data_IF_581985519295
#
_entry.id   IF_581985519295
#
_cell.length_a   1.000
_cell.length_b   1.000
_cell.length_c   1.000
_cell.angle_alpha   90.00
_cell.angle_beta   90.00
_cell.angle_gamma   90.00
#
_symmetry.space_group_name_H-M   'P 1'
#
loop_
_entity.id
_entity.type
_entity.pdbx_description
1 polymer ?
#
# COMPACT_ATOMS: atom_id res chain seq x y z
N UNK A 1 7.85 -2.49 -26.75
CA UNK A 1 7.05 -1.83 -25.45
C UNK A 1 6.44 -0.54 -25.62
N UNK A 2 5.50 0.31 -25.62
CA UNK A 2 4.79 1.24 -25.77
C UNK A 2 3.71 1.84 -25.22
N UNK A 3 3.73 3.02 -24.27
CA UNK A 3 2.98 3.39 -23.50
C UNK A 3 2.39 5.10 -23.52
N UNK A 4 1.40 5.34 -23.22
CA UNK A 4 1.31 7.25 -24.00
C UNK A 4 0.02 6.80 -23.11
N UNK A 5 -0.12 7.79 -21.90
CA UNK A 5 -1.50 7.82 -21.96
C UNK A 5 -1.69 9.61 -21.21
N UNK A 6 -3.05 10.23 -21.08
CA UNK A 6 -2.88 11.44 -20.75
C UNK A 6 -3.87 10.81 -19.40
N UNK A 7 -3.38 12.07 -17.90
CA UNK A 7 -3.33 11.40 -16.64
C UNK A 7 -4.77 12.53 -16.55
N UNK A 8 -6.13 12.40 -16.21
CA UNK A 8 -6.68 12.95 -15.33
C UNK A 8 -6.72 13.80 -14.04
N UNK A 9 -6.44 15.32 -14.36
CA UNK A 9 -6.04 15.84 -13.13
C UNK A 9 -7.02 16.18 -11.73
N UNK A 10 -8.03 15.58 -11.63
CA UNK A 10 -8.86 15.01 -10.77
C UNK A 10 -8.14 13.62 -10.06
N UNK A 11 -7.45 12.87 -10.61
CA UNK A 11 -6.42 11.89 -9.59
C UNK A 11 -4.97 12.16 -9.02
N UNK A 12 -4.56 13.33 -9.92
CA UNK A 12 -3.15 13.82 -9.17
C UNK A 12 -3.32 13.72 -7.82
N UNK A 13 -3.94 14.03 -7.13
CA UNK A 13 -4.08 14.41 -5.75
C UNK A 13 -3.65 12.91 -5.03
N UNK A 14 -4.69 12.02 -5.67
CA UNK A 14 -4.27 10.07 -5.42
C UNK A 14 -2.98 9.84 -5.55
N UNK A 15 -2.48 9.78 -6.78
CA UNK A 15 -0.97 9.56 -7.09
C UNK A 15 0.04 10.30 -6.31
N UNK A 16 -0.32 11.96 -6.08
CA UNK A 16 0.97 12.52 -5.21
C UNK A 16 0.70 11.73 -3.07
N UNK A 17 -0.48 11.35 -2.76
CA UNK A 17 -0.95 11.07 -1.99
C UNK A 17 -0.23 9.31 -1.89
N UNK A 18 -0.54 8.56 -2.76
CA UNK A 18 0.39 7.09 -3.23
C UNK A 18 1.54 7.35 -3.26
N UNK A 19 2.51 7.99 -3.88
CA UNK A 19 4.21 8.09 -4.29
C UNK A 19 4.67 8.55 -3.06
N UNK A 20 3.73 9.64 -2.35
CA UNK A 20 4.53 10.23 -1.15
C UNK A 20 4.79 9.33 -0.19
N UNK A 21 3.42 8.08 -0.13
CA UNK A 21 3.76 7.66 0.89
C UNK A 21 5.01 5.93 0.71
N UNK A 22 4.52 5.72 -0.55
CA UNK A 22 5.66 4.89 -0.73
C UNK A 22 6.82 5.28 -1.10
N UNK A 23 7.58 6.57 -0.93
CA UNK A 23 9.08 6.94 -1.05
C UNK A 23 9.46 7.10 0.53
N UNK A 24 8.23 7.49 1.42
CA UNK A 24 8.32 7.39 2.87
C UNK A 24 8.46 5.84 3.48
N UNK A 25 8.04 4.87 2.66
CA UNK A 25 8.40 3.39 3.14
C UNK A 25 10.16 2.91 2.64
N UNK A 26 10.42 3.41 1.38
CA UNK A 26 11.24 2.78 0.83
C UNK A 26 12.41 3.68 1.75
N UNK A 27 12.54 4.88 2.48
CA UNK A 27 13.54 5.89 2.82
C UNK A 27 13.21 5.08 4.18
N UNK A 28 12.10 4.48 4.57
CA UNK A 28 12.87 3.84 6.22
C UNK A 28 13.71 2.50 5.75
N UNK A 29 13.27 1.62 4.69
CA UNK A 29 13.84 0.43 4.33
C UNK A 29 15.70 1.26 3.44
N UNK A 30 15.96 2.20 3.41
CA UNK A 30 17.13 2.74 2.94
C UNK A 30 18.28 3.05 4.40
N UNK A 31 18.00 2.68 5.39
CA UNK A 31 18.98 2.37 6.11
C UNK A 31 19.10 0.65 6.81
N UNK A 32 18.30 -0.03 6.16
CA UNK A 32 18.65 -2.10 5.59
C UNK A 32 19.51 -1.47 4.47
N UNK A 33 20.72 -2.17 4.61
CA UNK A 33 21.87 -2.42 3.46
C UNK A 33 21.05 -3.41 2.19
N UNK A 34 20.00 -3.95 1.83
CA UNK A 34 19.42 -4.83 1.29
C UNK A 34 18.62 -4.44 -0.17
N UNK A 35 18.34 -2.75 0.01
CA UNK A 35 17.24 -2.31 -1.36
C UNK A 35 18.20 -1.23 -2.23
N UNK A 36 19.43 -1.22 -1.75
CA UNK A 36 20.29 -0.47 -2.79
C UNK A 36 20.33 -1.11 -4.75
N UNK A 37 19.37 -0.35 -5.55
CA UNK A 37 19.46 -0.96 -7.10
C UNK A 37 20.47 -0.77 -7.06
N UNK A 38 20.95 -0.78 -8.47
CA UNK A 38 21.83 -0.20 -9.63
C UNK A 38 21.83 1.17 -9.53
N UNK A 39 19.89 2.12 -9.64
CA UNK A 39 19.83 3.25 -9.32
C UNK A 39 20.11 4.41 -8.58
N UNK A 40 20.79 3.50 -7.54
CA UNK A 40 21.44 4.31 -5.84
C UNK A 40 20.34 5.22 -5.23
N UNK A 41 19.04 4.85 -5.28
CA UNK A 41 17.48 5.35 -5.05
C UNK A 41 16.41 4.12 -4.89
N UNK A 42 15.66 4.37 -3.60
CA UNK A 42 14.90 3.87 -3.37
C UNK A 42 13.68 3.39 -4.73
N UNK A 43 13.72 2.05 -4.64
CA UNK A 43 12.81 1.18 -5.96
C UNK A 43 11.13 1.59 -5.43
N UNK A 44 10.76 1.77 -6.68
CA UNK A 44 9.14 1.50 -7.03
C UNK A 44 9.18 0.48 -7.94
N UNK A 45 7.99 -0.57 -8.59
CA UNK A 45 8.10 -1.21 -8.92
C UNK A 45 6.61 -0.48 -9.62
N UNK A 46 6.31 -0.39 -11.03
CA UNK A 46 5.21 0.39 -11.69
C UNK A 46 4.77 -1.00 -12.60
N UNK A 47 3.93 -1.50 -12.54
CA UNK A 47 3.29 -2.34 -13.44
C UNK A 47 1.79 -1.50 -14.10
N UNK A 48 1.99 -1.48 -15.41
CA UNK A 48 1.01 -1.19 -16.53
C UNK A 48 0.16 -2.13 -17.08
N UNK A 49 -1.34 -2.36 -16.94
CA UNK A 49 -1.98 -3.05 -17.35
C UNK A 49 -3.13 -2.24 -18.39
N UNK A 50 -3.77 -3.19 -19.52
CA UNK A 50 -5.10 -2.04 -20.28
C UNK A 50 -5.90 -1.30 -19.10
N UNK A 51 -6.12 -2.56 -17.94
CA UNK A 51 -7.51 -2.22 -17.05
C UNK A 51 -6.67 -1.59 -15.50
N UNK A 52 -5.55 -2.27 -15.54
CA UNK A 52 -4.93 -1.64 -13.75
C UNK A 52 -3.58 -1.20 -13.78
N UNK A 53 -3.75 -0.56 -13.12
CA UNK A 53 -1.98 0.81 -12.67
C UNK A 53 -1.49 0.02 -11.25
N UNK A 54 -0.68 -0.08 -11.38
CA UNK A 54 0.19 -0.99 -10.30
C UNK A 54 1.49 0.15 -9.37
N UNK A 55 1.45 0.40 -8.29
CA UNK A 55 3.11 1.18 -7.86
C UNK A 55 3.23 0.21 -6.60
N UNK A 56 4.17 -0.41 -6.45
CA UNK A 56 4.40 -1.12 -4.98
C UNK A 56 6.12 -1.14 -4.85
N UNK A 57 6.34 -0.73 -3.30
CA UNK A 57 7.69 -0.62 -2.65
C UNK A 57 7.73 -2.73 -2.35
N UNK A 58 8.71 -3.16 -2.14
CA UNK A 58 8.96 -4.60 -1.57
C UNK A 58 9.74 -4.28 -0.57
N UNK A 59 9.90 -4.84 0.34
CA UNK A 59 11.21 -5.40 1.46
C UNK A 59 11.74 -4.38 1.70
N UNK A 60 11.36 -3.26 2.13
CA UNK A 60 11.76 -1.73 3.38
C UNK A 60 11.61 -2.08 4.71
N UNK A 61 12.26 -2.77 5.30
CA UNK A 61 12.55 -2.92 6.83
C UNK A 61 11.13 -4.28 6.60
N UNK A 62 11.39 -4.96 6.08
CA UNK A 62 10.40 -5.84 6.96
C UNK A 62 9.14 -5.48 6.25
N UNK A 63 8.56 -4.73 5.51
CA UNK A 63 7.17 -4.17 4.36
C UNK A 63 7.45 -3.97 3.52
N UNK A 64 6.12 -4.16 2.90
CA UNK A 64 5.62 -3.90 1.24
C UNK A 64 4.89 -3.25 1.20
N UNK A 65 4.29 -2.04 0.52
CA UNK A 65 2.91 -1.40 -0.39
C UNK A 65 2.80 -1.59 -1.23
N UNK A 66 1.45 -1.95 -1.40
CA UNK A 66 1.11 -1.97 -2.73
C UNK A 66 -0.18 -1.21 -3.46
N UNK A 67 0.15 -0.01 -4.34
CA UNK A 67 -1.07 0.65 -4.69
C UNK A 67 -1.76 0.25 -5.57
N UNK A 68 -3.23 -0.30 -5.96
CA UNK A 68 -3.82 -0.50 -6.93
C UNK A 68 -5.23 0.68 -7.42
N UNK A 69 -4.85 0.70 -9.26
CA UNK A 69 -6.06 1.55 -9.46
C UNK A 69 -6.34 1.29 -10.63
N UNK A 70 -7.72 1.27 -11.20
CA UNK A 70 -8.19 1.39 -12.24
C UNK A 70 -7.32 2.26 -13.46
N UNK A 71 -7.24 1.79 -14.78
CA UNK A 71 -6.38 2.52 -15.79
C UNK A 71 -7.45 3.54 -16.12
N UNK A 72 -8.68 3.49 -16.08
CA UNK A 72 -9.85 4.46 -16.83
C UNK A 72 -10.27 5.33 -15.62
N UNK A 73 -9.77 4.97 -14.13
CA UNK A 73 -9.66 5.85 -13.36
C UNK A 73 -8.79 6.85 -13.29
N UNK A 74 -7.39 6.62 -13.76
CA UNK A 74 -6.52 7.00 -13.82
C UNK A 74 -6.63 8.22 -14.82
N UNK A 75 -6.31 7.95 -16.24
CA UNK A 75 -6.34 8.38 -17.80
C UNK A 75 -7.42 8.73 -18.39
N UNK A 76 -7.56 10.08 -19.13
CA UNK A 76 -8.57 10.06 -20.30
C UNK A 76 -8.59 8.98 -21.62
N UNK A 77 -9.81 8.56 -22.36
CA UNK A 77 -9.82 7.35 -23.14
C UNK A 77 -8.83 7.91 -24.14
N UNK A 78 -8.26 6.99 -24.90
CA UNK A 78 -7.29 6.87 -25.47
C UNK A 78 -5.90 6.46 -25.05
N UNK A 79 -5.47 6.03 -24.01
CA UNK A 79 -4.00 5.45 -23.39
C UNK A 79 -3.96 4.47 -24.61
N UNK A 80 -2.70 4.05 -24.72
CA UNK A 80 -1.92 3.18 -25.60
C UNK A 80 -0.83 2.31 -24.71
N UNK A 81 -0.96 0.96 -24.39
CA UNK A 81 -0.38 0.18 -23.62
C UNK A 81 0.00 -0.88 -24.40
N UNK A 82 1.31 -1.48 -25.25
CA UNK A 82 1.72 -1.93 -26.52
C UNK A 82 2.72 -2.72 -25.74
N UNK A 83 2.68 -4.15 -25.20
CA UNK A 83 3.72 -5.31 -24.96
C UNK A 83 3.75 -6.53 -25.55
N UNK A 84 4.68 -6.73 -25.95
CA UNK A 84 4.60 -8.45 -26.36
C UNK A 84 4.09 -9.34 -24.88
N UNK A 85 4.06 -8.98 -24.04
CA UNK A 85 3.46 -9.97 -22.82
C UNK A 85 2.56 -9.48 -22.31
N UNK A 86 1.28 -10.19 -23.13
CA UNK A 86 0.05 -9.65 -22.89
C UNK A 86 -0.51 -8.19 -22.58
N UNK A 87 0.36 -7.38 -23.18
CA UNK A 87 0.12 -5.69 -23.06
C UNK A 87 0.17 -5.46 -21.80
N UNK A 88 1.32 -6.25 -20.82
CA UNK A 88 1.60 -5.67 -19.52
C UNK A 88 2.77 -5.18 -19.77
N UNK A 89 3.48 -4.11 -19.23
CA UNK A 89 4.25 -3.34 -19.14
C UNK A 89 4.99 -3.20 -17.87
N UNK A 90 6.50 -3.83 -17.03
CA UNK A 90 6.94 -4.03 -15.92
C UNK A 90 8.17 -2.73 -15.38
N UNK A 91 8.04 -1.79 -14.99
CA UNK A 91 8.80 -0.63 -14.73
C UNK A 91 9.57 -1.23 -13.30
N UNK A 92 11.16 -0.53 -13.06
CA UNK A 92 11.65 -0.26 -12.43
C UNK A 92 11.92 1.34 -12.34
N UNK A 93 11.12 2.06 -11.11
CA UNK A 93 11.36 3.77 -11.33
C UNK A 93 12.21 4.14 -9.69
N UNK A 94 12.88 5.43 -9.59
CA UNK A 94 13.13 5.83 -8.36
C UNK A 94 11.58 6.58 -7.85
N UNK A 95 11.36 5.93 -6.93
CA UNK A 95 9.97 6.43 -6.41
C UNK A 95 10.24 8.36 -5.90
N UNK A 96 11.11 8.59 -5.73
CA UNK A 96 11.22 9.90 -5.13
C UNK A 96 11.53 10.75 -6.31
N UNK A 97 11.64 10.40 -7.59
CA UNK A 97 11.73 11.10 -8.65
C UNK A 97 10.39 10.91 -9.56
N UNK A 98 9.92 9.72 -8.96
CA UNK A 98 7.93 9.71 -9.93
C UNK A 98 7.95 10.82 -8.71
N UNK A 99 7.44 11.14 -7.49
CA UNK A 99 7.07 11.75 -6.58
C UNK A 99 7.35 13.49 -7.15
N UNK A 100 9.04 13.82 -7.10
CA UNK A 100 8.84 14.83 -7.37
C UNK A 100 8.03 15.59 -8.64
N UNK A 101 8.37 14.76 -9.79
CA UNK A 101 7.57 14.73 -11.07
C UNK A 101 6.75 15.47 -11.08
N UNK A 102 5.20 14.07 -10.31
CA UNK A 102 4.29 14.46 -10.32
C UNK A 102 3.81 15.90 -9.20
N UNK A 103 5.27 16.11 -8.45
CA UNK A 103 4.72 17.09 -7.35
C UNK A 103 4.91 18.74 -8.04
N UNK A 104 5.62 18.66 -9.17
CA UNK A 104 6.12 19.32 -10.63
C UNK A 104 4.81 19.63 -11.25
N UNK A 105 4.14 18.95 -11.51
CA UNK A 105 3.26 18.71 -12.41
C UNK A 105 1.48 19.44 -11.57
N UNK A 106 1.96 19.99 -10.42
CA UNK A 106 0.35 19.78 -9.23
C UNK A 106 -0.40 20.59 -10.06
N UNK A 107 0.21 22.19 -10.63
CA UNK A 107 -0.41 22.75 -11.01
C UNK A 107 -0.01 22.93 -12.73
N UNK A 108 -1.00 21.82 -13.12
CA UNK A 108 -0.84 21.71 -14.77
C UNK A 108 -2.02 21.92 -15.17
N UNK A 109 -2.16 22.17 -16.32
CA UNK A 109 -3.58 22.12 -17.13
C UNK A 109 -3.57 20.86 -17.98
N UNK A 110 -2.89 20.24 -18.26
CA UNK A 110 -2.23 18.46 -18.79
C UNK A 110 -1.43 17.72 -18.44
N UNK A 111 -1.15 16.92 -18.51
CA UNK A 111 -0.39 15.84 -18.34
C UNK A 111 -0.56 14.94 -18.94
N UNK A 112 0.99 14.22 -19.73
CA UNK A 112 0.64 13.26 -20.67
C UNK A 112 2.35 12.44 -20.28
N UNK A 113 1.92 10.90 -19.55
CA UNK A 113 2.80 9.80 -19.70
C UNK A 113 3.29 9.53 -20.62
N UNK A 114 4.57 8.98 -21.04
CA UNK A 114 4.80 7.98 -22.54
C UNK A 114 6.06 7.85 -21.88
N UNK A 115 6.29 6.48 -22.24
CA UNK A 115 7.40 5.98 -22.55
C UNK A 115 8.52 5.87 -23.77
N UNK A 116 10.03 6.74 -23.62
CA UNK A 116 10.63 6.63 -24.83
C UNK A 116 12.05 6.10 -24.14
N UNK A 117 12.68 6.34 -25.01
CA UNK A 117 14.32 5.69 -25.30
C UNK A 117 15.01 7.18 -25.55
N UNK A 118 15.83 7.80 -24.34
CA UNK A 118 16.57 8.95 -24.80
C UNK A 118 17.96 8.70 -24.73
N UNK A 119 18.88 8.75 -25.31
CA UNK A 119 20.29 8.13 -25.54
C UNK A 119 20.62 6.96 -24.97
N UNK A 120 20.23 5.97 -25.13
CA UNK A 120 20.17 4.50 -25.04
C UNK A 120 19.47 4.39 -23.46
N UNK A 121 19.03 5.08 -22.76
CA UNK A 121 18.56 5.00 -21.63
C UNK A 121 16.61 5.02 -21.64
N UNK A 122 15.89 4.00 -21.44
CA UNK A 122 14.35 3.98 -20.87
C UNK A 122 14.15 4.79 -19.51
N UNK A 123 13.16 5.75 -20.39
CA UNK A 123 12.60 7.07 -19.35
C UNK A 123 11.14 6.85 -19.64
N UNK A 124 10.20 7.05 -18.72
CA UNK A 124 8.83 7.91 -18.15
C UNK A 124 8.83 9.40 -18.69
N UNK A 125 8.54 9.56 -19.43
CA UNK A 125 8.76 11.09 -19.62
C UNK A 125 7.12 11.82 -18.97
N UNK A 126 7.39 12.62 -18.76
CA UNK A 126 5.96 13.40 -18.17
C UNK A 126 6.04 14.84 -18.77
N UNK A 127 4.90 14.81 -20.05
CA UNK A 127 4.70 16.40 -20.90
C UNK A 127 3.62 17.11 -19.87
N UNK A 128 4.28 17.94 -19.39
CA UNK A 128 2.72 18.68 -18.77
C UNK A 128 3.45 20.35 -19.42
N UNK A 129 2.04 20.96 -19.23
CA UNK A 129 1.43 22.51 -19.24
C UNK A 129 1.36 23.29 -18.26
N UNK A 130 2.24 24.66 -17.76
CA UNK A 130 1.86 25.10 -16.34
C UNK A 130 0.43 26.01 -16.50
N UNK A 131 -0.35 26.05 -15.42
CA UNK A 131 -1.69 26.74 -15.40
C UNK A 131 -1.91 27.44 -15.75
N UNK A 132 -0.63 28.36 -15.34
CA UNK A 132 -0.93 29.66 -15.10
C UNK A 132 0.21 30.35 -16.47
N UNK A 133 1.02 29.66 -17.27
CA UNK A 133 1.81 29.75 -18.30
C UNK A 133 1.87 29.23 -19.45
N UNK A 134 0.70 28.98 -20.22
CA UNK A 134 -0.03 28.48 -21.34
C UNK A 134 1.02 27.69 -22.45
N UNK A 135 2.10 29.01 -22.44
CA UNK A 135 2.64 28.60 -23.76
C UNK A 135 4.00 27.88 -23.35
N UNK A 136 4.44 27.52 -21.83
CA UNK A 136 4.99 26.32 -20.93
C UNK A 136 5.21 25.22 -20.92
N UNK A 137 5.73 24.89 -22.00
CA UNK A 137 6.22 22.72 -22.19
C UNK A 137 7.11 22.51 -21.43
N UNK A 138 6.75 21.84 -20.06
CA UNK A 138 7.49 20.94 -19.70
C UNK A 138 7.73 19.89 -19.74
N UNK A 139 8.98 19.43 -20.23
CA UNK A 139 9.24 17.85 -20.35
C UNK A 139 10.43 17.43 -18.89
N UNK A 140 9.43 16.19 -18.38
CA UNK A 140 10.44 15.97 -17.30
C UNK A 140 10.18 14.16 -17.42
N UNK A 141 11.95 14.21 -17.28
CA UNK A 141 12.22 12.34 -17.21
C UNK A 141 12.21 11.71 -16.50
N UNK A 142 12.02 10.61 -16.20
CA UNK A 142 12.24 9.79 -14.72
C UNK A 142 12.63 8.45 -15.50
N UNK A 143 13.97 7.89 -15.42
CA UNK A 143 14.38 7.11 -15.65
C UNK A 143 13.84 5.70 -15.10
N UNK A 144 13.88 5.04 -16.37
CA UNK A 144 13.00 3.66 -15.74
C UNK A 144 14.03 1.89 -16.35
N UNK A 145 14.13 1.07 -15.34
CA UNK A 145 15.06 0.06 -15.97
C UNK A 145 13.52 -1.28 -16.14
N UNK A 146 13.76 -1.86 -17.21
CA UNK A 146 12.16 -3.17 -17.58
C UNK A 146 12.77 -4.41 -16.92
N UNK A 147 11.70 -4.45 -16.25
CA UNK A 147 11.27 -5.99 -15.38
C UNK A 147 11.08 -6.68 -16.86
N UNK A 148 11.70 -7.80 -16.37
CA UNK A 148 12.14 -9.32 -17.69
C UNK A 148 10.97 -10.39 -16.92
N UNK A 149 11.05 -11.29 -17.47
CA UNK A 149 10.54 -12.75 -17.06
C UNK A 149 9.50 -12.35 -15.80
N UNK A 150 9.08 -13.29 -15.19
CA UNK A 150 8.22 -13.56 -13.98
C UNK A 150 7.93 -12.36 -13.28
N UNK A 151 9.17 -11.87 -13.21
CA UNK A 151 9.47 -10.36 -12.14
C UNK A 151 8.27 -9.53 -12.54
N UNK A 152 7.83 -9.42 -14.41
CA UNK A 152 6.68 -8.29 -14.12
C UNK A 152 4.99 -9.05 -14.02
N UNK A 153 5.06 -10.69 -14.28
CA UNK A 153 4.02 -10.99 -13.53
C UNK A 153 3.48 -10.60 -11.93
N UNK A 154 4.78 -10.91 -11.16
CA UNK A 154 4.99 -10.80 -10.01
C UNK A 154 4.80 -9.29 -9.15
N UNK A 155 4.81 -8.34 -10.41
CA UNK A 155 4.67 -6.65 -10.03
C UNK A 155 3.71 -5.84 -9.81
N UNK A 156 2.48 -6.91 -9.72
CA UNK A 156 1.18 -6.45 -8.92
C UNK A 156 1.18 -6.73 -7.70
N UNK A 157 -0.09 -6.43 -7.08
CA UNK A 157 -0.71 -6.89 -5.92
C UNK A 157 -0.48 -8.06 -5.50
N UNK A 158 -0.09 -9.26 -4.38
CA UNK A 158 -0.07 -9.98 -4.33
C UNK A 158 -1.03 -10.45 -3.97
N UNK A 159 -1.55 -12.04 -4.18
CA UNK A 159 -2.72 -12.54 -3.80
C UNK A 159 -2.96 -12.63 -2.34
N UNK A 160 -4.04 -12.13 -1.64
CA UNK A 160 -4.07 -11.75 -0.42
C UNK A 160 -5.22 -12.95 0.06
N UNK A 161 -4.55 -13.92 0.97
CA UNK A 161 -5.27 -15.29 1.23
C UNK A 161 -6.79 -14.85 1.91
N UNK A 162 -7.15 -15.82 1.91
CA UNK A 162 -8.37 -15.27 2.43
C UNK A 162 -7.90 -15.83 4.05
N UNK A 163 -9.10 -14.75 4.60
CA UNK A 163 -8.69 -14.23 6.14
C UNK A 163 -10.52 -14.66 6.41
N UNK A 164 -10.51 -15.74 8.03
CA UNK A 164 -11.33 -15.76 9.06
C UNK A 164 -11.73 -14.01 9.85
N UNK A 165 -11.24 -13.45 9.92
CA UNK A 165 -11.25 -12.10 10.30
C UNK A 165 -10.84 -10.90 9.75
N UNK A 166 -11.59 -10.42 9.03
CA UNK A 166 -11.23 -8.87 9.20
C UNK A 166 -11.65 -7.92 10.18
N UNK A 167 -10.91 -6.77 10.36
CA UNK A 167 -11.61 -6.03 11.10
C UNK A 167 -10.82 -4.22 10.45
N UNK A 168 -12.38 -3.98 11.43
CA UNK A 168 -12.55 -2.53 10.19
C UNK A 168 -11.73 -1.78 11.70
N UNK A 169 -10.62 -0.72 11.06
CA UNK A 169 -9.72 -0.59 12.25
C UNK A 169 -10.59 0.68 13.25
N UNK A 170 -10.13 1.44 13.98
CA UNK A 170 -10.81 2.76 14.85
C UNK A 170 -9.86 3.67 14.17
N UNK A 171 -10.61 5.09 13.88
CA UNK A 171 -10.53 6.34 12.97
C UNK A 171 -8.02 6.12 13.42
N UNK A 172 -8.09 5.76 12.17
CA UNK A 172 -6.03 5.65 11.85
C UNK A 172 -5.55 6.66 12.55
N UNK A 173 -6.00 8.11 12.92
CA UNK A 173 -5.31 9.08 13.45
C UNK A 173 -5.24 8.77 15.11
N UNK A 174 -5.79 7.76 15.62
CA UNK A 174 -6.22 7.30 17.35
C UNK A 174 -5.57 5.79 17.26
N UNK A 175 -5.21 5.13 16.39
CA UNK A 175 -4.47 4.12 16.47
C UNK A 175 -2.77 4.36 16.52
N UNK A 176 -2.54 5.28 15.49
CA UNK A 176 -1.16 6.07 15.31
C UNK A 176 -1.30 6.84 16.72
N UNK A 177 -2.16 7.08 17.18
CA UNK A 177 -1.60 8.24 18.54
C UNK A 177 -1.05 6.91 19.83
N UNK A 178 -1.99 6.10 19.63
CA UNK A 178 -1.52 5.12 20.31
C UNK A 178 -0.12 4.18 20.26
N UNK A 179 0.16 3.93 18.85
CA UNK A 179 1.16 3.08 18.75
C UNK A 179 2.51 4.81 18.86
N UNK A 180 2.40 5.79 18.41
CA UNK A 180 3.64 6.35 18.94
C UNK A 180 3.69 6.70 20.45
N UNK A 181 2.93 6.72 21.55
CA UNK A 181 2.79 6.28 22.85
C UNK A 181 3.33 5.13 22.97
N UNK A 182 3.10 4.47 22.55
CA UNK A 182 3.66 2.81 22.99
C UNK A 182 5.14 3.16 22.17
N UNK A 183 5.82 3.43 21.53
CA UNK A 183 7.29 3.71 20.95
C UNK A 183 7.63 4.53 21.57
N UNK A 184 7.26 5.64 22.76
CA UNK A 184 7.85 6.63 23.11
C UNK A 184 8.69 5.85 24.31
N UNK A 185 7.19 4.61 24.93
CA UNK A 185 7.08 3.82 26.10
C UNK A 185 8.50 3.14 25.71
N UNK A 186 9.08 2.69 24.80
CA UNK A 186 9.66 1.30 24.13
C UNK A 186 9.35 0.36 24.48
N UNK A 187 8.05 -0.18 24.29
CA UNK A 187 7.29 -1.56 23.71
C UNK A 187 7.22 -1.30 22.73
N UNK A 188 8.48 -2.17 21.96
CA UNK A 188 9.33 -2.65 21.03
C UNK A 188 8.11 -2.92 20.05
N UNK A 189 7.12 -4.19 21.02
CA UNK A 189 6.41 -5.29 20.35
C UNK A 189 5.56 -4.88 20.88
N UNK A 190 4.12 -4.76 20.07
CA UNK A 190 2.76 -4.72 20.46
C UNK A 190 1.93 -5.62 19.91
N UNK A 191 0.79 -5.88 20.81
CA UNK A 191 0.45 -7.23 20.65
C UNK A 191 -1.39 -6.70 19.65
N UNK A 192 -1.58 -7.03 18.88
CA UNK A 192 -3.05 -6.35 18.42
C UNK A 192 -4.26 -7.52 18.87
N UNK A 193 -4.98 -7.68 19.32
CA UNK A 193 -6.00 -8.53 19.65
C UNK A 193 -7.22 -8.17 19.35
N UNK A 194 -7.76 -9.08 18.69
CA UNK A 194 -9.51 -9.05 18.25
C UNK A 194 -10.74 -9.83 19.26
N UNK A 195 -11.31 -9.51 19.85
CA UNK A 195 -12.24 -10.45 20.42
C UNK A 195 -13.61 -10.21 19.95
N UNK A 196 -14.32 -10.43 19.56
CA UNK A 196 -16.05 -10.59 18.90
C UNK A 196 -16.90 -10.47 20.98
N UNK A 197 -17.92 -9.36 20.21
CA UNK A 197 -18.73 -9.07 21.48
C UNK A 197 -19.70 -9.64 21.20
N UNK A 198 -19.92 -10.84 22.61
CA UNK A 198 -21.21 -11.41 22.99
C UNK A 198 -22.41 -10.66 22.72
N UNK A 199 -22.36 -9.05 22.92
CA UNK A 199 -23.43 -8.59 22.92
C UNK A 199 -23.98 -8.15 21.87
N UNK A 200 -23.33 -8.00 20.67
CA UNK A 200 -23.85 -7.26 19.55
C UNK A 200 -22.64 -7.67 18.08
N UNK A 201 -23.34 -8.50 17.65
CA UNK A 201 -23.80 -9.38 16.15
C UNK A 201 -23.15 -8.32 15.21
N UNK A 202 -21.86 -8.86 14.17
CA UNK A 202 -20.64 -8.00 13.72
C UNK A 202 -19.90 -7.38 14.23
N UNK A 203 -19.51 -7.15 15.60
CA UNK A 203 -18.72 -6.28 16.41
C UNK A 203 -18.17 -6.76 17.26
N UNK A 204 -16.88 -6.10 17.57
CA UNK A 204 -15.30 -6.70 18.29
C UNK A 204 -14.73 -5.76 18.61
N UNK A 205 -13.77 -6.21 20.03
CA UNK A 205 -13.32 -5.10 20.71
C UNK A 205 -11.85 -5.34 19.93
N UNK A 206 -10.97 -3.98 19.25
CA UNK A 206 -10.10 -4.47 19.04
C UNK A 206 -8.57 -3.78 20.27
N UNK A 207 -7.96 -4.52 20.25
CA UNK A 207 -6.80 -3.94 21.75
C UNK A 207 -5.24 -4.07 21.04
N UNK A 208 -4.74 -2.85 21.80
CA UNK A 208 -3.52 -2.63 21.54
C UNK A 208 -2.74 -2.70 22.66
N UNK A 209 -1.92 -3.79 22.72
CA UNK A 209 -1.16 -3.99 23.94
C UNK A 209 0.36 -4.13 24.01
N UNK A 210 0.76 -3.27 24.85
CA UNK A 210 2.15 -3.30 24.39
C UNK A 210 3.45 -3.31 25.99
N UNK A 211 4.36 -3.91 25.97
CA UNK A 211 4.82 -3.95 27.46
C UNK A 211 6.47 -3.44 27.10
N UNK A 212 7.22 -2.65 28.05
CA UNK A 212 8.17 -2.02 28.47
C UNK A 212 8.63 -2.25 29.97
N UNK A 213 9.84 -2.22 30.03
CA UNK A 213 10.61 -2.49 31.63
C UNK A 213 9.97 -2.17 32.52
N UNK A 214 9.34 -0.92 32.05
CA UNK A 214 8.55 0.10 33.15
C UNK A 214 7.09 -0.09 33.48
N UNK A 215 6.27 -0.27 32.33
CA UNK A 215 5.35 -0.21 32.33
C UNK A 215 4.46 -0.95 31.01
N UNK A 216 3.40 -1.57 31.43
CA UNK A 216 2.36 -2.88 30.47
C UNK A 216 1.34 -1.79 29.80
N UNK A 217 1.00 -0.95 29.06
CA UNK A 217 -0.14 -0.52 28.20
C UNK A 217 -1.14 -1.07 27.45
N UNK A 218 -2.11 -1.72 27.47
CA UNK A 218 -3.35 -1.62 27.07
C UNK A 218 -4.54 -0.86 26.47
N UNK A 219 -4.30 -0.14 25.50
CA UNK A 219 -5.70 0.70 24.93
C UNK A 219 -6.55 -0.04 23.72
N UNK A 220 -7.98 -0.49 24.53
CA UNK A 220 -9.11 -0.85 24.23
C UNK A 220 -9.89 0.08 23.00
N UNK A 221 -9.99 -0.35 21.58
CA UNK A 221 -11.31 -0.02 20.79
C UNK A 221 -12.60 -1.13 20.61
N UNK A 222 -13.61 -0.36 21.42
CA UNK A 222 -14.68 -0.82 21.32
C UNK A 222 -15.51 -0.53 20.34
N UNK A 223 -16.12 -1.99 20.01
CA UNK A 223 -17.17 -1.88 18.58
C UNK A 223 -16.85 -1.23 17.60
N UNK A 224 -15.35 -2.04 17.01
CA UNK A 224 -15.01 -2.47 15.87
C UNK A 224 -15.94 -3.06 14.97
N UNK A 225 -16.20 -3.33 13.84
CA UNK A 225 -16.85 -3.88 13.04
C UNK A 225 -16.64 -5.20 12.45
N UNK A 226 -16.64 -6.15 12.89
CA UNK A 226 -16.01 -7.55 11.73
C UNK A 226 -16.64 -8.05 10.29
N UNK A 227 -15.77 -8.23 9.60
CA UNK A 227 -16.12 -7.99 8.43
C UNK A 227 -15.51 -9.61 8.29
N UNK A 228 -16.79 -10.24 8.60
CA UNK A 228 -16.46 -11.59 7.70
C UNK A 228 -16.40 -11.77 5.79
N UNK A 229 -15.10 -12.66 5.97
CA UNK A 229 -14.90 -12.75 4.88
C UNK A 229 -16.27 -13.20 3.39
N UNK A 230 -16.75 -13.96 3.74
CA UNK A 230 -17.76 -14.63 2.78
C UNK A 230 -18.99 -14.86 3.52
N UNK A 231 -19.67 -14.21 2.62
CA UNK A 231 -21.32 -14.11 3.06
C UNK A 231 -22.39 -15.48 3.44
N UNK A 232 -21.50 -16.55 3.05
CA UNK A 232 -21.34 -17.82 3.36
C UNK A 232 -20.77 -18.75 4.26
N UNK A 233 -19.94 -17.97 4.90
CA UNK A 233 -19.21 -18.83 6.25
C UNK A 233 -19.81 -18.41 7.56
N UNK A 234 -19.95 -19.53 8.37
CA UNK A 234 -20.50 -19.47 9.36
C UNK A 234 -18.98 -18.49 10.34
N UNK A 235 -19.78 -17.65 11.39
CA UNK A 235 -19.04 -17.17 12.13
C UNK A 235 -17.51 -17.99 12.50
N UNK A 236 -16.19 -16.84 12.70
CA UNK A 236 -15.28 -17.34 13.11
C UNK A 236 -14.55 -18.65 13.51
N UNK A 237 -13.92 -20.02 13.64
CA UNK A 237 -13.85 -20.80 14.06
C UNK A 237 -13.48 -20.73 15.20
N UNK A 238 -12.47 -19.73 15.62
CA UNK A 238 -12.18 -19.00 16.93
C UNK A 238 -12.82 -18.29 17.64
N UNK A 239 -12.51 -17.99 18.86
CA UNK A 239 -13.34 -17.12 20.03
C UNK A 239 -12.66 -15.94 19.72
N UNK A 240 -11.33 -15.83 19.07
CA UNK A 240 -10.59 -14.89 19.56
C UNK A 240 -9.20 -14.62 18.41
N UNK A 241 -8.42 -13.36 18.52
CA UNK A 241 -7.12 -13.26 17.30
C UNK A 241 -6.25 -12.63 18.10
N UNK A 242 -5.10 -12.91 18.01
CA UNK A 242 -4.15 -12.43 18.68
C UNK A 242 -2.97 -11.95 17.74
N UNK A 243 -2.21 -11.24 17.25
CA UNK A 243 -0.77 -10.66 16.17
C UNK A 243 -0.18 -9.83 17.22
N UNK A 244 1.40 -10.06 16.87
CA UNK A 244 2.54 -9.04 17.92
C UNK A 244 3.42 -9.00 16.71
N UNK A 245 3.58 -7.52 17.22
CA UNK A 245 3.81 -6.71 15.23
C UNK A 245 4.88 -5.61 16.37
N UNK A 246 6.36 -5.79 15.61
CA UNK A 246 7.22 -4.83 16.47
C UNK A 246 6.23 -3.20 15.80
N UNK A 247 6.34 -2.36 17.10
CA UNK A 247 5.28 -1.41 17.41
C UNK A 247 5.85 -0.28 15.73
N UNK A 248 6.79 0.06 15.77
CA UNK A 248 7.82 0.93 14.68
C UNK A 248 6.90 0.31 13.37
N UNK A 249 7.12 -0.78 13.23
CA UNK A 249 6.36 -1.09 11.84
C UNK A 249 5.02 -1.14 11.96
N UNK A 250 4.30 -1.51 12.58
CA UNK A 250 2.81 -1.38 12.15
C UNK A 250 2.48 0.05 12.55
N UNK A 251 2.91 1.05 13.32
CA UNK A 251 2.74 2.51 13.36
C UNK A 251 3.21 2.83 11.67
N UNK A 252 4.59 2.41 11.34
CA UNK A 252 4.93 3.38 9.86
C UNK A 252 3.79 2.74 8.70
N UNK A 253 3.34 1.73 8.43
CA UNK A 253 2.40 1.05 7.91
C UNK A 253 1.15 1.38 7.91
N UNK A 254 0.72 2.12 8.98
CA UNK A 254 -0.43 3.04 9.34
C UNK A 254 -0.34 4.49 9.08
N UNK A 255 0.79 5.47 8.96
CA UNK A 255 1.11 6.29 8.23
C UNK A 255 1.25 6.36 6.87
N UNK A 256 2.08 5.68 6.36
CA UNK A 256 2.00 5.26 4.83
C UNK A 256 0.42 5.01 4.38
N UNK A 257 -0.13 4.30 5.09
CA UNK A 257 -1.93 4.45 4.57
C UNK A 257 -2.63 5.77 4.90
N UNK A 258 -2.17 6.57 6.14
CA UNK A 258 -2.89 7.37 5.96
C UNK A 258 -2.77 8.70 5.26
N UNK A 259 -0.67 9.02 4.61
CA UNK A 259 -0.66 9.81 3.59
C UNK A 259 -1.48 8.98 2.24
N UNK A 260 -2.05 7.99 2.17
CA UNK A 260 -2.30 7.34 1.21
C UNK A 260 -4.18 7.81 0.78
N UNK A 261 -4.78 8.46 2.37
CA UNK A 261 -5.88 8.42 2.27
C UNK A 261 -5.93 10.02 1.82
N UNK A 262 -4.94 10.84 1.54
CA UNK A 262 -5.39 12.23 1.55
C UNK A 262 -5.35 12.58 -0.64
N UNK A 263 -6.81 12.43 -1.03
CA UNK A 263 -6.91 12.59 -1.92
C UNK A 263 -8.04 11.82 -3.01
N UNK A 264 -9.29 11.58 -1.65
CA UNK A 264 -10.32 10.99 -2.45
C UNK A 264 -11.07 11.40 -3.31
N UNK A 265 -11.33 10.86 -4.68
CA UNK A 265 -12.58 10.38 -5.24
C UNK A 265 -12.64 9.14 -5.78
N UNK A 266 -11.40 7.93 -5.90
CA UNK A 266 -10.88 7.12 -6.50
C UNK A 266 -11.16 6.00 -5.95
N UNK A 267 -11.28 4.56 -6.18
CA UNK A 267 -11.61 3.41 -5.77
C UNK A 267 -9.82 3.12 -5.74
N UNK A 268 -9.12 2.13 -5.25
CA UNK A 268 -7.79 1.72 -5.02
C UNK A 268 -7.60 1.21 -3.88
N UNK A 269 -6.98 -0.04 -4.06
CA UNK A 269 -6.35 -0.91 -2.92
C UNK A 269 -4.83 -0.09 -2.26
N UNK A 270 -4.80 -0.10 -1.03
CA UNK A 270 -3.38 -0.22 -0.31
C UNK A 270 -3.52 -1.00 0.82
N UNK A 271 -2.34 -1.47 0.21
CA UNK A 271 -2.10 -3.34 1.25
C UNK A 271 -0.38 -2.95 1.53
N UNK A 272 -0.09 -2.78 3.16
CA UNK A 272 0.87 -3.01 3.63
C UNK A 272 1.15 -4.56 4.33
N UNK A 273 1.83 -4.91 3.73
CA UNK A 273 2.43 -6.28 4.44
C UNK A 273 3.58 -6.33 5.16
N UNK A 274 3.46 -6.29 6.58
CA UNK A 274 4.20 -7.08 7.66
C UNK A 274 4.04 -8.48 7.92
N UNK A 275 5.56 -9.01 7.37
CA UNK A 275 6.02 -10.48 7.49
C UNK A 275 6.30 -10.76 9.30
N UNK A 276 5.45 -11.97 9.66
CA UNK A 276 5.90 -12.06 10.90
C UNK A 276 6.68 -13.16 10.46
N UNK A 277 7.37 -14.13 11.94
CA UNK A 277 8.37 -15.50 11.63
C UNK A 277 7.74 -15.79 10.75
N UNK A 278 8.30 -16.43 9.86
CA UNK A 278 8.06 -17.41 8.84
C UNK A 278 7.04 -19.06 9.25
N UNK A 279 7.83 -19.23 10.22
CA UNK A 279 7.30 -20.79 11.16
C UNK A 279 6.07 -20.29 11.66
N UNK A 280 5.67 -19.53 11.71
CA UNK A 280 4.90 -19.45 13.25
C UNK A 280 3.23 -18.96 12.10
N UNK A 281 3.88 -17.07 11.83
CA UNK A 281 2.35 -16.33 10.61
C UNK A 281 3.29 -16.02 9.49
N UNK A 282 2.57 -15.97 8.42
CA UNK A 282 3.62 -15.85 7.10
C UNK A 282 3.57 -14.28 7.04
N UNK A 283 2.60 -13.38 7.37
CA UNK A 283 2.15 -11.61 7.43
C UNK A 283 0.83 -11.75 7.90
N UNK A 284 0.70 -9.76 8.00
CA UNK A 284 -0.13 -9.22 8.52
C UNK A 284 -0.39 -8.12 7.27
N UNK A 285 -1.77 -7.73 7.05
CA UNK A 285 -1.96 -7.00 5.87
C UNK A 285 -2.82 -5.83 6.54
N UNK A 286 -2.38 -4.75 6.14
CA UNK A 286 -3.33 -3.75 6.71
C UNK A 286 -4.03 -2.82 5.01
N UNK A 287 -4.96 -3.24 5.00
CA UNK A 287 -5.68 -3.01 3.59
C UNK A 287 -5.87 -1.92 3.67
N UNK A 288 -6.10 -1.07 3.07
CA UNK A 288 -7.01 0.50 3.29
C UNK A 288 -7.95 0.34 1.58
N UNK A 289 -9.44 0.29 1.58
CA UNK A 289 -10.55 0.33 0.25
C UNK A 289 -11.03 1.98 0.46
N UNK A 290 -10.67 2.76 -0.36
CA UNK A 290 -11.64 3.79 -0.51
C UNK A 290 -12.73 3.43 -1.49
N UNK A 291 -13.93 3.34 -0.79
CA UNK A 291 -14.99 3.71 -1.09
C UNK A 291 -15.90 5.26 -1.16
N UNK A 292 -16.47 5.02 -2.27
CA UNK A 292 -17.38 6.40 -2.41
C UNK A 292 -18.23 6.48 -0.78
N UNK A 293 -18.30 7.65 -0.21
CA UNK A 293 -18.72 7.87 1.00
C UNK A 293 -18.20 7.50 2.09
N UNK A 294 -17.42 8.97 2.36
CA UNK A 294 -16.75 9.20 3.87
C UNK A 294 -16.30 8.22 5.01
N UNK A 295 -16.12 6.71 4.81
CA UNK A 295 -15.75 6.04 5.49
C UNK A 295 -14.25 5.19 4.95
N UNK A 296 -13.20 5.92 5.62
CA UNK A 296 -11.85 4.92 5.33
C UNK A 296 -12.28 3.75 6.18
N UNK A 297 -12.27 2.61 5.28
CA UNK A 297 -12.31 1.31 5.81
C UNK A 297 -10.97 0.55 6.01
N UNK A 298 -10.30 0.74 6.67
CA UNK A 298 -8.97 0.26 7.40
C UNK A 298 -9.03 -1.78 7.57
N UNK A 299 -8.79 -2.45 6.61
CA UNK A 299 -9.12 -3.79 7.21
C UNK A 299 -7.48 -4.35 7.86
N UNK A 300 -7.61 -4.81 9.09
CA UNK A 300 -6.89 -5.51 9.76
C UNK A 300 -7.17 -7.11 9.16
N UNK A 301 -5.99 -7.20 8.55
CA UNK A 301 -6.30 -8.72 7.63
C UNK A 301 -5.46 -9.64 8.37
N UNK A 302 -6.11 -10.42 9.39
CA UNK A 302 -5.30 -10.83 10.39
C UNK A 302 -5.30 -12.54 9.71
N UNK A 303 -4.84 -13.49 9.21
CA UNK A 303 -5.02 -14.80 8.49
C UNK A 303 -5.15 -16.05 10.14
N UNK A 304 -6.03 -17.05 9.92
CA UNK A 304 -6.34 -17.43 10.73
C UNK A 304 -5.49 -18.68 11.15
N UNK A 305 -5.03 -19.48 11.84
CA UNK A 305 -4.40 -21.03 11.67
C UNK A 305 -5.57 -21.95 11.31
N UNK A 306 -5.36 -22.85 10.72
CA UNK A 306 -4.76 -23.99 10.94
C UNK A 306 -3.87 -24.57 11.84
N UNK A 307 -3.57 -24.78 12.60
CA UNK A 307 -2.88 -25.75 12.98
C UNK A 307 -2.53 -26.69 12.60
N UNK A 308 -1.42 -27.20 11.61
CA UNK A 308 -1.54 -28.57 11.38
C UNK A 308 -1.99 -29.63 12.43
N UNK A 309 -3.53 -30.53 12.23
CA UNK A 309 -3.42 -31.09 13.17
C UNK A 309 -2.54 -31.87 13.30
N UNK A 310 -2.11 -32.79 14.35
CA UNK A 310 -1.74 -33.98 14.91
C UNK A 310 -2.38 -34.72 14.30
N UNK A 311 -3.00 -35.03 13.37
CA UNK A 311 -3.84 -36.24 12.51
C UNK A 311 -2.59 -37.24 12.24
N UNK A 312 -1.92 -37.68 13.43
CA UNK A 312 -0.70 -38.91 13.38
C UNK A 312 -1.25 -39.86 14.90
N UNK A 313 -1.80 -40.15 15.30
CA UNK A 313 -2.56 -41.60 16.12
C UNK A 313 -3.32 -42.17 15.22
#
# INVERSE_FOLDING_TARGET
>A
MKFKASLRLDTLPYLLGATAALARMAKMGAGSRSTASALGAPICYLKLTPNQFFLNVRHCDEMEAYIEAETVALFHPGWVIESKRRNNIGLVVDVLHLHNTLKLASHCSRITMKLAKRQGQGVLSFDFTDALMDNLWITQDCPVQTLQGEDVDTAGTPDIPACEWNVEAPRLRLALSVLDRMTRLKADVVTVDVTPTAAAEGHCELAFAGASDLVNVKTAFPKCALLVADTNTKQPTAPHVARSFKTRRLAAALRVAMDMSHGRTNDGLVACVIPEDEQAYPWACVVFHSSKLESLKLFCVLPTLRRPRDDMI
#
